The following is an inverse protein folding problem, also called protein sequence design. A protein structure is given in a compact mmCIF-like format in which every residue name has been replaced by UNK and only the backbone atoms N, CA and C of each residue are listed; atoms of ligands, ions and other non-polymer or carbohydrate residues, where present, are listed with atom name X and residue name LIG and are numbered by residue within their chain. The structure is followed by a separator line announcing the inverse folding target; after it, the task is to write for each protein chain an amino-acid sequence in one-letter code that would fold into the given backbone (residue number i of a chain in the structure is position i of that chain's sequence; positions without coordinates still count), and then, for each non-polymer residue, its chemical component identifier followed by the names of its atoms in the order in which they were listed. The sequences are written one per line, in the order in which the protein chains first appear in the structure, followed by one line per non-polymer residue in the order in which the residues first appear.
data_IF_488562699197
#
_entry.id   IF_488562699197
#
_cell.length_a   1.000
_cell.length_b   1.000
_cell.length_c   1.000
_cell.angle_alpha   90.00
_cell.angle_beta   90.00
_cell.angle_gamma   90.00
#
_symmetry.space_group_name_H-M   'P 1'
#
loop_
_entity.id
_entity.type
_entity.pdbx_description
1 polymer ?
#
# COMPACT_ATOMS: atom_id res chain seq x y z
N UNK A 1 -6.76 28.25 2.57
CA UNK A 1 -7.21 27.15 1.45
C UNK A 1 -8.30 27.06 2.11
N UNK A 2 -9.33 26.29 1.47
CA UNK A 2 -10.53 25.78 2.13
C UNK A 2 -10.19 24.16 2.53
N UNK A 3 -11.30 23.77 2.98
CA UNK A 3 -10.81 21.88 3.40
C UNK A 3 -10.95 21.27 2.89
N UNK A 4 -12.01 21.55 1.21
CA UNK A 4 -11.87 20.36 0.06
C UNK A 4 -10.37 20.66 -0.92
N UNK A 5 -9.74 21.62 -0.56
CA UNK A 5 -8.73 22.20 -1.41
C UNK A 5 -7.22 21.26 -0.36
N UNK A 6 -7.33 21.43 0.91
CA UNK A 6 -6.62 20.91 1.79
C UNK A 6 -6.56 19.25 1.81
N UNK A 7 -7.81 18.57 1.71
CA UNK A 7 -7.60 16.84 1.37
C UNK A 7 -7.66 16.48 0.39
N UNK A 8 -7.18 17.10 -0.57
CA UNK A 8 -6.81 16.97 -2.18
C UNK A 8 -5.19 17.39 -2.34
N UNK A 9 -4.80 18.56 -2.05
CA UNK A 9 -2.95 19.35 -1.59
C UNK A 9 -2.28 17.79 -1.85
N UNK A 10 -0.85 17.92 -2.39
CA UNK A 10 -0.02 16.70 -1.92
C UNK A 10 0.72 16.51 -0.49
N UNK A 11 0.66 16.00 -0.29
CA UNK A 11 1.61 15.48 1.00
C UNK A 11 3.18 16.34 1.43
N UNK A 12 3.36 16.34 -0.16
CA UNK A 12 4.79 17.35 0.16
C UNK A 12 4.27 18.51 -0.09
N UNK A 13 3.01 19.26 -0.70
CA UNK A 13 3.22 20.56 -0.44
C UNK A 13 2.17 20.31 0.96
N UNK A 14 1.97 19.88 1.55
CA UNK A 14 1.19 19.77 2.94
C UNK A 14 2.81 19.97 4.29
N UNK A 15 3.83 19.35 3.76
CA UNK A 15 4.58 19.40 4.30
C UNK A 15 5.15 20.15 4.51
N UNK A 16 5.32 21.67 3.18
CA UNK A 16 6.20 22.32 2.58
C UNK A 16 5.61 23.35 3.32
N UNK A 17 4.21 23.77 3.54
CA UNK A 17 2.96 24.53 3.93
C UNK A 17 3.65 24.87 5.47
N UNK A 18 3.06 23.68 6.13
CA UNK A 18 3.52 23.46 7.56
C UNK A 18 4.82 23.91 8.15
N UNK A 19 5.81 23.73 7.38
CA UNK A 19 6.78 24.13 7.41
C UNK A 19 7.18 25.16 7.70
N UNK A 20 6.31 26.65 6.61
CA UNK A 20 6.42 27.54 6.37
C UNK A 20 5.45 28.73 7.32
N UNK A 21 4.93 27.52 7.74
CA UNK A 21 3.58 28.11 8.61
C UNK A 21 2.56 28.96 8.22
N UNK A 22 2.50 28.27 6.60
CA UNK A 22 1.26 28.96 5.92
C UNK A 22 -0.26 27.86 6.32
N UNK A 23 0.16 26.62 6.82
CA UNK A 23 -0.71 26.16 7.47
C UNK A 23 -0.82 25.13 8.75
N UNK A 24 -1.21 25.38 9.57
CA UNK A 24 -1.48 24.25 10.76
C UNK A 24 -1.90 23.00 10.64
N UNK A 25 -0.92 22.33 11.04
CA UNK A 25 -1.13 20.19 11.24
C UNK A 25 -2.50 20.64 11.67
N UNK A 26 -3.02 21.05 12.59
CA UNK A 26 -4.54 21.28 13.30
C UNK A 26 -5.60 21.45 12.14
N UNK A 27 -5.25 22.37 11.08
CA UNK A 27 -6.30 22.87 10.24
C UNK A 27 -6.51 22.03 8.98
N UNK A 28 -4.94 20.58 8.59
CA UNK A 28 -4.65 19.86 7.68
C UNK A 28 -6.08 18.57 8.83
N UNK A 29 -5.66 18.31 9.68
CA UNK A 29 -6.34 17.35 10.71
C UNK A 29 -7.73 17.60 10.30
N UNK A 30 -8.06 18.51 10.81
CA UNK A 30 -9.54 19.00 10.92
C UNK A 30 -10.23 19.11 9.59
N UNK A 31 -9.38 19.40 8.51
CA UNK A 31 -10.19 19.49 7.20
C UNK A 31 -10.29 17.52 6.90
N UNK A 32 -9.36 16.85 7.32
CA UNK A 32 -9.53 15.49 6.97
C UNK A 32 -10.58 14.57 8.19
N UNK A 33 -10.61 15.17 9.13
CA UNK A 33 -11.49 14.70 9.98
C UNK A 33 -12.99 14.74 9.63
N UNK A 34 -13.38 16.22 9.24
CA UNK A 34 -14.36 16.22 8.63
C UNK A 34 -14.92 15.30 7.44
N UNK A 35 -13.93 15.10 6.66
CA UNK A 35 -14.27 14.78 4.89
C UNK A 35 -14.36 12.90 5.25
N UNK A 36 -13.29 12.34 6.51
CA UNK A 36 -13.68 10.69 6.90
C UNK A 36 -15.28 10.84 7.34
N UNK A 37 -15.70 11.68 8.10
CA UNK A 37 -17.45 11.87 8.84
C UNK A 37 -17.74 11.63 7.66
N UNK A 38 -17.58 12.77 7.07
CA UNK A 38 -18.42 12.70 5.66
C UNK A 38 -18.60 11.35 4.95
N UNK A 39 -17.32 11.12 4.65
CA UNK A 39 -17.66 10.11 2.90
C UNK A 39 -16.76 8.30 3.65
N UNK A 40 -16.47 8.21 4.92
CA UNK A 40 -16.50 7.27 5.24
C UNK A 40 -17.42 5.92 5.32
N UNK A 41 -18.63 6.31 6.07
CA UNK A 41 -19.66 5.80 5.67
C UNK A 41 -20.26 4.99 4.71
N UNK A 42 -19.90 5.53 3.72
CA UNK A 42 -20.52 5.37 2.25
C UNK A 42 -19.24 4.72 1.60
N UNK A 43 -17.63 4.86 2.22
CA UNK A 43 -16.86 4.28 1.55
C UNK A 43 -16.29 2.87 1.99
N UNK A 44 -16.25 3.25 3.22
CA UNK A 44 -16.08 1.90 4.42
C UNK A 44 -14.27 1.86 3.90
N UNK A 45 -13.41 2.67 4.04
CA UNK A 45 -12.31 2.07 4.01
C UNK A 45 -11.38 2.27 5.31
N UNK A 46 -11.81 2.46 6.24
CA UNK A 46 -10.70 2.44 7.62
C UNK A 46 -11.48 0.98 8.55
N UNK A 47 -10.61 0.45 9.24
CA UNK A 47 -10.81 -0.41 9.77
C UNK A 47 -10.94 0.27 11.33
N UNK A 48 -10.35 0.41 11.74
CA UNK A 48 -10.00 0.97 12.94
C UNK A 48 -9.36 2.97 12.94
N UNK A 49 -9.88 3.47 13.30
CA UNK A 49 -9.60 5.17 13.48
C UNK A 49 -9.07 5.64 14.31
N UNK A 50 -7.80 6.12 14.47
CA UNK A 50 -7.22 7.38 15.31
C UNK A 50 -7.27 8.89 15.75
N UNK A 51 -8.17 8.93 14.94
CA UNK A 51 -8.59 10.43 15.07
C UNK A 51 -8.40 11.67 16.30
N UNK A 52 -8.74 11.27 17.55
CA UNK A 52 -8.30 11.75 19.05
C UNK A 52 -6.70 11.69 19.12
N UNK A 53 -6.24 10.85 18.86
CA UNK A 53 -4.42 10.58 18.62
C UNK A 53 -4.26 11.22 17.60
N UNK A 54 -4.90 11.20 16.69
CA UNK A 54 -4.52 11.93 15.58
C UNK A 54 -4.42 13.75 15.50
N UNK A 55 -5.38 14.26 16.34
CA UNK A 55 -5.89 15.43 16.43
C UNK A 55 -4.08 16.09 17.82
N UNK A 56 -4.29 14.90 18.60
CA UNK A 56 -3.54 15.53 19.75
C UNK A 56 -1.90 15.54 19.18
N UNK A 57 -1.89 14.84 18.16
CA UNK A 57 -0.73 14.76 17.54
C UNK A 57 -0.47 15.91 17.10
N UNK A 58 -1.47 16.44 16.21
CA UNK A 58 -1.37 17.60 14.95
C UNK A 58 -1.11 18.81 16.33
N UNK A 59 -1.71 18.83 17.23
CA UNK A 59 -1.58 19.97 18.29
C UNK A 59 -0.38 19.80 18.81
N UNK A 60 0.55 19.08 18.88
CA UNK A 60 1.68 18.78 19.12
C UNK A 60 2.95 19.10 17.80
N UNK A 61 2.07 19.05 16.98
CA UNK A 61 3.26 18.74 15.66
C UNK A 61 3.30 20.45 15.22
N UNK A 62 2.22 21.28 15.79
CA UNK A 62 2.00 22.43 15.58
C UNK A 62 2.94 23.34 16.44
N UNK A 63 2.92 23.02 18.00
CA UNK A 63 3.84 23.78 18.74
C UNK A 63 5.08 23.56 18.28
N UNK A 64 5.88 22.08 17.81
CA UNK A 64 6.81 21.89 17.20
C UNK A 64 7.92 22.66 16.58
N UNK A 65 6.46 23.05 15.30
CA UNK A 65 7.27 24.12 14.75
C UNK A 65 7.60 25.89 15.14
N UNK A 66 7.32 25.94 15.85
CA UNK A 66 7.47 27.25 16.60
C UNK A 66 8.58 26.93 17.04
N UNK A 67 8.98 25.81 17.58
CA UNK A 67 10.28 25.50 18.65
C UNK A 67 11.54 25.00 17.86
N UNK A 68 11.48 24.26 17.19
CA UNK A 68 12.59 23.46 16.47
C UNK A 68 13.35 24.21 14.89
N UNK A 69 14.16 24.07 14.81
CA UNK A 69 15.15 24.14 13.52
C UNK A 69 14.85 23.11 12.48
N UNK A 70 14.94 21.92 13.01
CA UNK A 70 14.95 20.74 12.48
C UNK A 70 13.98 20.25 12.15
N UNK A 71 12.57 19.83 10.99
CA UNK A 71 11.85 19.70 11.40
C UNK A 71 11.70 18.01 10.46
N UNK A 72 11.26 16.93 10.27
CA UNK A 72 11.18 16.02 9.52
C UNK A 72 10.10 15.97 8.14
N UNK A 73 10.38 15.16 7.70
CA UNK A 73 10.27 15.47 6.07
C UNK A 73 8.39 14.63 5.80
N UNK A 74 7.69 14.71 7.22
CA UNK A 74 6.45 13.76 6.97
C UNK A 74 5.98 15.15 8.09
N UNK A 75 6.49 16.30 8.49
CA UNK A 75 5.93 16.96 9.99
C UNK A 75 4.43 17.48 9.87
N UNK A 76 3.86 17.14 10.46
CA UNK A 76 2.41 17.22 10.59
C UNK A 76 1.10 16.67 9.23
N UNK A 77 2.01 15.60 8.24
CA UNK A 77 1.05 15.55 7.28
C UNK A 77 0.59 14.16 8.25
N UNK A 78 -0.62 13.67 7.68
CA UNK A 78 -1.94 12.84 7.85
C UNK A 78 -1.23 11.32 7.23
N UNK A 79 -1.41 9.94 7.87
CA UNK A 79 -1.03 9.17 6.69
C UNK A 79 -1.74 7.73 7.56
N UNK A 80 -2.03 6.64 6.52
CA UNK A 80 -2.82 5.72 7.22
C UNK A 80 -2.11 4.60 7.00
N UNK A 81 -2.47 3.05 7.15
CA UNK A 81 -1.76 2.15 6.97
C UNK A 81 -2.24 0.90 6.78
N UNK A 82 -2.09 0.05 6.57
CA UNK A 82 -3.24 -1.30 5.70
C UNK A 82 -3.43 -2.06 7.15
N UNK A 83 -4.33 -2.70 7.59
CA UNK A 83 -4.64 -3.83 8.36
C UNK A 83 -3.89 -4.75 8.44
N UNK A 84 -2.53 -5.16 7.71
CA UNK A 84 -1.66 -6.01 7.78
C UNK A 84 -0.33 -5.64 7.88
N UNK A 85 0.13 -4.65 8.85
CA UNK A 85 1.30 -3.94 9.42
C UNK A 85 1.17 -4.07 10.79
N UNK A 86 1.48 -4.68 11.46
CA UNK A 86 1.34 -3.66 13.05
C UNK A 86 2.01 -2.55 13.22
N UNK A 87 1.03 -1.91 14.40
CA UNK A 87 1.48 -0.78 14.48
C UNK A 87 1.28 -0.37 16.35
N UNK A 88 2.09 -0.08 16.77
CA UNK A 88 2.12 0.33 18.71
C UNK A 88 0.80 0.82 18.58
N UNK A 89 -0.11 0.12 19.65
CA UNK A 89 -1.45 0.60 20.41
C UNK A 89 -1.84 1.08 19.92
N UNK A 90 -2.39 0.41 18.21
CA UNK A 90 -3.49 0.27 17.69
C UNK A 90 -4.31 -0.76 17.25
N UNK A 91 -5.36 -1.53 16.95
CA UNK A 91 -5.40 -2.50 17.19
C UNK A 91 -5.56 -2.80 15.23
N UNK A 92 -5.17 -4.42 15.34
CA UNK A 92 -4.40 -4.77 13.97
C UNK A 92 -5.13 -5.92 14.08
N UNK A 93 -6.02 -6.15 12.68
CA UNK A 93 -6.85 -7.65 13.36
C UNK A 93 -6.67 -8.41 11.76
N UNK A 94 -5.97 -7.83 10.99
CA UNK A 94 -5.54 -8.57 9.60
C UNK A 94 -7.09 -9.06 8.81
N UNK A 95 -8.08 -7.72 8.80
CA UNK A 95 -9.14 -8.04 8.66
C UNK A 95 -9.76 -9.27 9.03
N UNK A 96 -9.51 -9.39 10.39
CA UNK A 96 -10.29 -11.09 10.30
C UNK A 96 -10.61 -11.21 11.78
N UNK A 97 -11.57 -11.84 12.28
CA UNK A 97 -12.07 -12.05 13.44
C UNK A 97 -11.30 -13.40 14.37
N UNK A 98 -10.12 -13.76 13.99
CA UNK A 98 -9.51 -14.23 14.85
C UNK A 98 -8.41 -13.78 14.99
N UNK A 99 -7.93 -12.07 14.70
CA UNK A 99 -7.27 -11.57 15.54
C UNK A 99 -8.08 -10.18 16.02
N UNK A 100 -9.22 -10.34 16.47
CA UNK A 100 -10.32 -8.76 16.18
C UNK A 100 -9.73 -7.73 17.20
N UNK A 101 -8.96 -8.50 18.66
CA UNK A 101 -8.46 -7.67 20.10
C UNK A 101 -6.74 -7.83 19.93
N UNK A 102 -6.55 -7.91 18.79
CA UNK A 102 -4.78 -7.76 18.45
C UNK A 102 -4.28 -6.30 18.62
N UNK A 103 -3.94 -5.92 19.46
CA UNK A 103 -3.07 -4.64 19.85
C UNK A 103 -1.93 -4.95 19.84
N UNK A 104 -0.74 -4.79 18.97
CA UNK A 104 0.72 -4.54 18.52
C UNK A 104 1.01 -3.65 19.74
N UNK A 105 2.70 -3.88 20.74
CA UNK A 105 3.58 -3.30 21.20
C UNK A 105 4.76 -2.60 20.31
N UNK A 106 4.71 -2.94 19.25
CA UNK A 106 5.57 -2.35 18.90
C UNK A 106 5.27 -1.90 17.21
N UNK A 107 5.36 -1.05 16.61
CA UNK A 107 5.47 -0.55 14.98
C UNK A 107 6.56 -1.47 14.07
N UNK A 108 5.80 -1.90 12.83
CA UNK A 108 6.66 -2.30 11.60
C UNK A 108 7.50 -1.23 11.42
N UNK A 109 8.34 -1.47 11.14
CA UNK A 109 9.71 -0.56 10.47
C UNK A 109 9.29 0.61 9.53
N UNK A 110 8.86 -0.23 8.77
CA UNK A 110 8.18 1.61 7.67
C UNK A 110 7.17 2.15 8.45
N UNK A 111 6.01 1.55 9.72
CA UNK A 111 5.12 3.03 10.13
C UNK A 111 5.99 3.54 11.59
N UNK A 112 6.99 2.89 12.70
CA UNK A 112 7.48 3.59 13.06
C UNK A 112 8.48 4.74 12.31
N UNK A 113 9.30 4.12 11.06
CA UNK A 113 9.66 5.58 10.20
C UNK A 113 8.62 6.58 10.20
N UNK A 114 7.92 6.50 9.43
CA UNK A 114 6.74 7.57 9.37
C UNK A 114 6.65 8.51 10.38
N UNK A 115 6.27 8.08 11.38
CA UNK A 115 5.95 8.28 12.94
C UNK A 115 6.98 9.32 12.88
N UNK A 116 8.46 8.36 13.37
CA UNK A 116 9.48 9.52 13.24
C UNK A 116 10.06 10.83 12.42
N UNK A 117 9.67 10.59 11.36
CA UNK A 117 9.51 11.48 10.50
C UNK A 117 8.37 13.01 10.49
N UNK A 118 7.53 12.39 11.28
CA UNK A 118 6.81 13.56 11.94
C UNK A 118 5.17 13.62 11.08
N UNK A 119 5.07 11.99 10.32
CA UNK A 119 3.54 11.57 9.98
C UNK A 119 2.93 11.49 11.22
N UNK A 120 1.50 11.88 10.80
CA UNK A 120 0.48 11.60 11.71
C UNK A 120 -0.60 10.22 10.98
N UNK A 121 -0.31 9.41 11.83
CA UNK A 121 -0.98 8.41 12.09
C UNK A 121 -2.46 8.84 12.16
N UNK A 122 -3.65 8.21 11.05
CA UNK A 122 -5.31 8.67 11.32
C UNK A 122 -5.83 7.67 11.36
N UNK A 123 -4.90 6.40 11.14
CA UNK A 123 -6.24 4.80 11.37
C UNK A 123 -5.60 4.06 10.44
N UNK A 124 -6.29 2.67 10.78
CA UNK A 124 -6.21 1.55 10.08
C UNK A 124 -7.17 1.62 8.73
N UNK A 125 -6.41 0.74 7.50
CA UNK A 125 -7.42 0.55 6.15
C UNK A 125 -7.49 -0.36 6.28
N UNK A 126 -9.16 -1.25 5.57
CA UNK A 126 -9.69 -2.04 5.37
C UNK A 126 -8.60 -2.92 4.56
N UNK A 127 -8.86 -4.08 4.65
CA UNK A 127 -8.11 -5.39 3.44
C UNK A 127 -9.28 -6.73 3.90
N UNK A 128 -9.17 -7.39 2.65
CA UNK A 128 -9.13 -8.91 2.87
C UNK A 128 -8.55 -9.21 3.64
N UNK A 129 -9.44 -10.21 4.73
CA UNK A 129 -8.50 -11.17 5.61
C UNK A 129 -7.03 -11.77 5.19
N UNK A 130 -6.12 -11.40 5.94
CA UNK A 130 -4.84 -11.95 5.83
C UNK A 130 -4.20 -11.29 4.26
N UNK A 131 -5.02 -10.49 3.38
CA UNK A 131 -4.83 -10.32 2.18
C UNK A 131 -5.20 -10.95 1.44
N UNK A 132 -5.90 -12.30 1.38
CA UNK A 132 -5.67 -13.11 0.56
C UNK A 132 -6.38 -13.42 -1.01
N UNK A 133 -7.30 -11.79 -1.48
CA UNK A 133 -7.64 -11.74 -2.51
C UNK A 133 -7.72 -10.47 -2.25
N UNK A 134 -7.94 -10.42 -4.21
CA UNK A 134 -7.87 -9.26 -5.31
C UNK A 134 -8.78 -7.88 -4.74
N UNK A 135 -10.11 -8.39 -3.89
CA UNK A 135 -11.11 -7.95 -3.59
C UNK A 135 -10.91 -7.33 -1.97
N UNK A 136 -11.42 -6.06 -1.83
CA UNK A 136 -11.68 -5.75 -0.07
C UNK A 136 -12.71 -5.36 -0.02
N UNK A 137 -13.31 -6.78 0.97
CA UNK A 137 -14.32 -7.33 1.69
C UNK A 137 -13.68 -8.57 2.44
N UNK A 138 -14.33 -8.22 3.42
CA UNK A 138 -14.22 -9.66 4.89
C UNK A 138 -15.31 -9.38 5.88
N UNK A 139 -15.19 -10.45 6.70
CA UNK A 139 -16.28 -10.92 7.37
C UNK A 139 -16.28 -9.70 8.45
N UNK A 140 -15.35 -9.45 8.97
CA UNK A 140 -15.59 -8.06 10.23
C UNK A 140 -15.60 -7.20 10.22
N UNK A 141 -15.38 -6.30 8.65
CA UNK A 141 -15.35 -5.38 8.35
C UNK A 141 -16.42 -4.91 6.99
N UNK A 142 -16.86 -5.88 6.50
CA UNK A 142 -18.09 -6.03 5.42
C UNK A 142 -17.34 -5.39 3.98
N UNK A 143 -17.92 -4.69 3.11
CA UNK A 143 -17.35 -4.17 1.60
C UNK A 143 -16.84 -2.99 1.51
N UNK A 144 -15.64 -3.24 0.94
CA UNK A 144 -15.25 -1.43 1.09
C UNK A 144 -15.20 -1.06 -0.43
N UNK A 145 -16.02 0.27 -0.84
CA UNK A 145 -16.46 0.43 -2.05
C UNK A 145 -15.76 1.51 -2.92
N UNK A 146 -15.63 1.77 -4.12
CA UNK A 146 -14.76 2.43 -5.16
C UNK A 146 -15.46 4.11 -5.03
N UNK A 147 -14.70 5.08 -4.33
CA UNK A 147 -15.02 6.36 -4.71
C UNK A 147 -15.65 7.03 -6.15
N UNK A 148 -15.36 6.02 -6.89
CA UNK A 148 -15.82 6.81 -8.34
C UNK A 148 -17.14 6.08 -8.79
N UNK A 149 -17.33 4.73 -8.42
CA UNK A 149 -18.95 4.36 -8.21
C UNK A 149 -19.05 3.35 -6.87
N UNK A 150 -19.96 3.77 -6.27
CA UNK A 150 -20.26 2.66 -4.63
C UNK A 150 -20.71 1.37 -5.50
N UNK A 151 -21.00 0.78 -6.55
CA UNK A 151 -21.27 -0.67 -6.48
C UNK A 151 -19.91 -1.15 -6.83
N UNK A 152 -18.89 -1.08 -7.21
CA UNK A 152 -17.48 -1.54 -7.46
C UNK A 152 -16.94 -1.58 -6.48
N UNK A 153 -15.83 -2.32 -6.81
CA UNK A 153 -14.71 -2.77 -5.89
C UNK A 153 -13.86 -1.60 -5.95
N UNK A 154 -12.84 -1.10 -5.18
CA UNK A 154 -11.64 -0.58 -5.06
C UNK A 154 -10.79 -1.48 -5.21
N UNK A 155 -10.52 -2.58 -5.96
CA UNK A 155 -9.55 -3.16 -6.05
C UNK A 155 -9.00 -4.07 -4.67
N UNK A 156 -7.98 -4.73 -4.73
CA UNK A 156 -7.30 -5.05 -3.09
C UNK A 156 -5.87 -6.43 -3.34
N UNK A 157 -5.45 -6.24 -2.50
CA UNK A 157 -6.08 -6.05 -0.89
C UNK A 157 -6.21 -4.93 -0.20
N UNK A 158 -5.48 -4.41 -0.58
CA UNK A 158 -4.99 -2.31 0.19
C UNK A 158 -6.10 -1.68 -0.64
N UNK A 159 -7.71 -2.27 -0.72
CA UNK A 159 -8.37 -1.02 -1.24
C UNK A 159 -8.95 -0.03 -0.53
N UNK A 160 -9.07 -0.69 0.80
CA UNK A 160 -8.90 0.48 1.87
C UNK A 160 -8.25 1.44 2.09
N UNK A 161 -7.12 1.53 2.04
CA UNK A 161 -6.03 2.36 1.43
C UNK A 161 -6.12 2.88 -0.22
N UNK A 162 -6.50 2.46 -0.81
CA UNK A 162 -6.81 3.10 -1.99
C UNK A 162 -7.81 4.04 -2.48
N UNK A 163 -8.79 3.39 -1.62
CA UNK A 163 -10.13 4.50 -1.55
C UNK A 163 -10.12 5.54 -0.92
N UNK A 164 -9.39 5.32 0.53
CA UNK A 164 -9.40 6.27 1.24
C UNK A 164 -8.63 7.44 0.23
N UNK A 165 -7.44 7.41 -0.15
CA UNK A 165 -5.94 7.97 -0.77
C UNK A 165 -7.41 9.03 -1.92
N UNK A 166 -8.02 8.05 -2.80
CA UNK A 166 -8.81 8.69 -4.10
C UNK A 166 -9.85 9.37 -3.40
N UNK A 167 -10.68 9.27 -2.52
CA UNK A 167 -11.28 10.10 -1.86
C UNK A 167 -11.13 11.24 -1.33
N UNK A 168 -9.73 11.45 -1.16
CA UNK A 168 -8.97 12.65 0.26
C UNK A 168 -9.47 12.32 1.42
N UNK A 169 -9.55 11.38 1.40
CA UNK A 169 -9.76 10.69 3.35
C UNK A 169 -8.16 11.01 4.24
N UNK A 170 -7.42 10.94 2.91
CA UNK A 170 -5.70 11.43 3.76
C UNK A 170 -4.91 11.66 2.25
N UNK A 171 -3.77 11.88 2.41
CA UNK A 171 -2.78 12.24 1.60
C UNK A 171 -2.12 10.76 1.06
N UNK A 172 -1.78 10.31 1.73
CA UNK A 172 -0.83 8.99 1.87
C UNK A 172 -1.34 7.51 2.52
N UNK A 173 -1.71 6.60 2.03
CA UNK A 173 -1.45 5.29 2.81
C UNK A 173 -0.07 4.40 2.85
N UNK A 174 -0.23 3.52 3.14
CA UNK A 174 0.75 2.18 3.34
C UNK A 174 0.14 0.82 3.05
N UNK A 175 0.43 0.23 1.45
CA UNK A 175 0.01 -0.94 1.47
C UNK A 175 0.90 -1.87 1.30
N UNK A 176 0.45 -3.29 0.76
CA UNK A 176 1.33 -4.52 0.74
C UNK A 176 1.09 -5.24 -0.78
N UNK A 177 1.83 -5.70 -0.98
CA UNK A 177 1.78 -6.31 -2.07
C UNK A 177 2.33 -7.55 -2.92
N UNK A 178 1.89 -8.95 -2.61
CA UNK A 178 2.49 -10.00 -3.35
C UNK A 178 2.15 -10.43 -4.26
N UNK A 179 0.79 -10.23 -4.83
CA UNK A 179 0.11 -10.66 -5.97
C UNK A 179 -0.46 -9.44 -6.88
N UNK A 180 0.06 -8.36 -6.27
CA UNK A 180 -0.83 -6.97 -6.92
C UNK A 180 -1.40 -5.81 -6.27
N UNK A 181 -1.23 -6.63 -5.08
CA UNK A 181 -2.36 -5.80 -4.29
C UNK A 181 -2.06 -4.60 -3.08
N UNK A 182 -1.17 -3.59 -3.78
CA UNK A 182 -0.88 -2.07 -4.26
C UNK A 182 -1.39 -1.56 -5.74
N UNK A 183 -0.77 -2.87 -6.66
CA UNK A 183 -0.92 -1.74 -8.06
C UNK A 183 -2.57 -2.10 -8.57
N UNK A 184 -3.22 -3.27 -8.01
CA UNK A 184 -4.59 -3.51 -8.65
C UNK A 184 -5.72 -2.77 -8.16
N UNK A 185 -5.68 -1.99 -6.37
CA UNK A 185 -6.77 -0.93 -6.20
C UNK A 185 -6.05 0.29 -6.69
N UNK A 186 -5.32 0.84 -6.87
CA UNK A 186 -4.41 2.05 -7.30
C UNK A 186 -4.95 2.50 -8.69
N UNK A 187 -4.88 1.04 -9.53
CA UNK A 187 -5.26 0.86 -10.66
C UNK A 187 -6.50 1.40 -10.71
N UNK A 188 -7.60 0.43 -10.13
CA UNK A 188 -9.13 0.62 -10.05
C UNK A 188 -9.52 1.86 -9.62
N UNK A 189 -8.77 2.28 -8.69
CA UNK A 189 -9.29 3.79 -8.06
C UNK A 189 -8.73 4.86 -8.78
N UNK A 190 -7.25 4.94 -9.77
CA UNK A 190 -6.85 6.03 -10.42
C UNK A 190 -6.02 6.96 -9.51
N UNK A 191 -4.89 5.77 -8.51
CA UNK A 191 -4.02 6.70 -7.67
C UNK A 191 -2.85 6.07 -8.44
N UNK A 192 -1.50 6.52 -7.58
CA UNK A 192 -0.15 5.81 -7.67
C UNK A 192 -0.12 4.67 -6.36
N UNK A 193 0.22 3.39 -6.67
CA UNK A 193 0.44 2.59 -6.12
C UNK A 193 2.14 2.08 -6.41
N UNK A 194 2.98 2.40 -5.93
CA UNK A 194 4.52 1.50 -6.29
C UNK A 194 5.06 0.14 -5.38
N UNK A 195 4.59 -0.77 -5.78
CA UNK A 195 5.75 -1.90 -6.09
C UNK A 195 7.17 -1.95 -5.79
N UNK A 196 8.08 -1.37 -4.67
CA UNK A 196 9.41 -1.17 -4.73
C UNK A 196 9.82 -3.10 -4.70
N UNK A 197 11.05 -3.06 -5.18
CA UNK A 197 11.49 -4.11 -4.94
C UNK A 197 11.64 -4.79 -3.45
N UNK A 198 11.81 -6.03 -3.75
CA UNK A 198 11.62 -6.94 -1.98
C UNK A 198 12.95 -6.19 -1.59
N UNK A 199 12.34 -6.36 0.37
CA UNK A 199 13.35 -5.35 1.06
C UNK A 199 13.72 -4.19 0.93
N UNK A 200 13.36 -3.33 0.08
CA UNK A 200 13.39 -1.91 -0.40
C UNK A 200 12.92 -1.23 0.66
N UNK A 201 11.42 -1.26 1.22
CA UNK A 201 11.00 -1.10 2.60
C UNK A 201 10.97 -2.78 3.45
N UNK A 202 11.65 -2.82 4.24
CA UNK A 202 11.33 -3.81 5.38
C UNK A 202 10.28 -4.65 5.63
N UNK A 203 10.36 -5.54 5.80
CA UNK A 203 8.54 -6.73 6.51
C UNK A 203 9.41 -7.51 7.16
N UNK A 204 10.04 -7.67 8.59
CA UNK A 204 10.38 -8.41 9.37
C UNK A 204 9.30 -8.91 9.64
N UNK A 205 7.75 -8.39 9.55
CA UNK A 205 6.50 -9.51 9.67
C UNK A 205 6.24 -10.60 9.09
N UNK A 206 6.79 -10.96 7.81
CA UNK A 206 6.36 -11.91 7.30
C UNK A 206 6.36 -13.13 7.78
N UNK A 207 5.56 -14.06 7.74
CA UNK A 207 5.90 -15.39 8.57
C UNK A 207 6.99 -16.06 7.46
N UNK A 208 7.15 -16.25 6.58
CA UNK A 208 8.26 -16.80 5.83
C UNK A 208 9.09 -15.53 5.48
N UNK A 209 10.59 -15.41 6.55
CA UNK A 209 10.87 -14.19 5.82
C UNK A 209 12.06 -14.26 4.78
N UNK A 210 12.60 -15.54 4.54
CA UNK A 210 13.39 -15.92 3.12
C UNK A 210 12.84 -16.31 1.96
N UNK A 211 11.57 -16.92 2.01
CA UNK A 211 10.51 -17.07 1.53
C UNK A 211 9.83 -15.54 0.73
N UNK A 212 10.15 -14.74 1.45
CA UNK A 212 9.07 -13.60 1.26
C UNK A 212 8.77 -13.04 -0.31
N UNK A 213 7.29 -12.87 -0.46
CA UNK A 213 6.69 -12.39 -1.34
C UNK A 213 5.95 -11.35 -1.57
N UNK A 214 5.81 -10.59 -0.38
CA UNK A 214 5.20 -9.64 0.23
C UNK A 214 6.00 -8.25 0.20
N UNK A 215 5.50 -7.21 -0.66
CA UNK A 215 6.22 -5.88 -0.65
C UNK A 215 5.51 -4.90 0.11
N UNK A 216 5.73 -3.82 0.52
CA UNK A 216 4.98 -2.69 1.52
C UNK A 216 5.41 -1.60 0.48
N UNK A 217 4.62 -0.66 -0.15
CA UNK A 217 4.62 -0.25 -0.67
C UNK A 217 3.60 1.53 -0.40
N UNK A 218 4.08 2.41 -0.83
CA UNK A 218 3.69 3.40 -0.89
C UNK A 218 2.15 3.81 -1.82
N UNK A 219 1.05 4.24 -1.37
CA UNK A 219 0.08 4.69 -2.46
C UNK A 219 -0.53 6.14 -1.74
N UNK A 220 -0.28 6.65 -3.10
CA UNK A 220 -0.60 8.26 -3.05
C UNK A 220 -1.18 8.70 -4.21
N UNK A 221 -1.34 10.35 -4.18
CA UNK A 221 -2.22 10.82 -5.62
C UNK A 221 -1.10 11.20 -6.39
N UNK A 222 0.26 11.46 -5.81
CA UNK A 222 1.52 12.12 -6.37
C UNK A 222 2.40 11.15 -6.88
N UNK A 223 3.37 11.21 -7.64
CA UNK A 223 4.59 10.65 -7.77
C UNK A 223 5.85 11.42 -6.77
N UNK A 224 5.62 12.64 -6.00
CA UNK A 224 6.43 13.26 -5.25
C UNK A 224 5.58 12.56 -3.79
N UNK A 225 4.64 12.22 -3.91
CA UNK A 225 4.19 11.61 -2.55
C UNK A 225 4.60 10.26 -2.36
N UNK A 226 5.06 9.57 -3.55
CA UNK A 226 5.67 8.52 -3.70
C UNK A 226 6.70 7.97 -3.08
N UNK A 227 7.40 8.68 -3.73
CA UNK A 227 9.08 9.67 -3.45
C UNK A 227 9.27 9.61 -2.10
N UNK A 228 8.52 11.01 -1.46
CA UNK A 228 8.64 11.17 -0.24
C UNK A 228 8.08 10.15 0.88
N UNK A 229 7.16 9.16 0.75
CA UNK A 229 7.12 8.20 1.56
C UNK A 229 8.09 7.06 1.56
N UNK A 230 8.72 6.84 0.33
CA UNK A 230 10.32 5.65 -0.02
C UNK A 230 11.16 6.71 0.72
N UNK A 231 11.78 7.90 0.91
CA UNK A 231 12.81 8.06 1.53
C UNK A 231 12.73 8.12 2.77
N UNK A 232 11.53 8.00 3.13
CA UNK A 232 11.06 7.61 4.83
C UNK A 232 11.17 6.37 5.03
N UNK A 233 10.59 5.07 4.25
CA UNK A 233 10.16 3.67 4.44
C UNK A 233 11.38 2.96 4.33
N UNK A 234 12.21 3.41 2.99
CA UNK A 234 12.99 2.61 2.91
C UNK A 234 14.31 2.15 3.53
N UNK A 235 15.26 1.43 3.58
CA UNK A 235 16.65 1.51 4.23
C UNK A 235 16.77 -0.07 5.25
N UNK A 236 17.99 -0.67 5.56
CA UNK A 236 17.93 -1.72 5.99
C UNK A 236 17.25 -1.43 7.28
N UNK A 237 17.05 -3.12 7.52
CA UNK A 237 16.46 -3.55 8.95
C UNK A 237 16.70 -4.65 9.13
N UNK A 238 17.63 -5.19 10.32
CA UNK A 238 18.74 -6.40 10.97
C UNK A 238 16.91 -7.19 11.07
N UNK A 239 16.12 -7.02 11.18
CA UNK A 239 14.65 -8.06 10.88
C UNK A 239 14.29 -9.10 9.40
N UNK A 240 15.05 -7.83 8.40
CA UNK A 240 14.52 -8.64 7.18
C UNK A 240 15.76 -8.74 6.33
N UNK A 241 16.12 -9.84 6.07
CA UNK A 241 17.35 -10.78 5.43
C UNK A 241 17.35 -9.77 3.85
N UNK A 242 16.08 -9.40 3.51
CA UNK A 242 16.32 -9.10 2.16
C UNK A 242 16.76 -7.64 1.82
N UNK A 243 16.73 -6.97 3.23
CA UNK A 243 16.97 -5.50 3.45
C UNK A 243 18.05 -5.05 3.42
N UNK A 244 19.20 -6.24 3.63
CA UNK A 244 20.59 -6.38 4.48
C UNK A 244 20.87 -5.85 2.92
N UNK A 245 21.80 -4.63 3.14
CA UNK A 245 23.09 -4.85 1.82
C UNK A 245 22.08 -3.17 0.74
N UNK A 246 20.60 -2.84 0.77
CA UNK A 246 19.77 -2.25 0.13
C UNK A 246 20.17 -0.91 0.63
N UNK A 247 21.13 0.06 0.03
CA UNK A 247 21.43 1.26 1.09
C UNK A 247 20.02 2.42 0.15
N UNK A 248 19.81 3.38 1.14
CA UNK A 248 18.57 3.66 0.72
C UNK A 248 19.13 5.35 -0.33
N UNK A 249 18.31 5.06 -1.54
CA UNK A 249 18.30 6.54 -2.20
C UNK A 249 17.86 7.48 -1.74
N UNK A 250 17.77 8.61 -2.28
CA UNK A 250 17.51 10.10 -2.27
C UNK A 250 15.93 10.47 -3.22
N UNK A 251 15.13 10.04 -3.22
CA UNK A 251 14.07 9.64 -4.40
C UNK A 251 13.80 11.26 -4.61
N UNK A 252 12.72 11.79 -3.16
CA UNK A 252 12.73 13.34 -3.96
C UNK A 252 13.90 14.06 -4.61
N UNK A 253 15.15 13.93 -3.98
CA UNK A 253 16.45 14.75 -4.90
C UNK A 253 16.50 14.16 -6.44
N UNK A 254 16.22 12.81 -6.57
CA UNK A 254 16.52 12.15 -8.01
C UNK A 254 14.95 12.90 -9.02
N UNK A 255 14.26 13.01 -8.09
CA UNK A 255 12.55 13.64 -9.03
C UNK A 255 13.18 14.88 -9.34
N UNK A 256 13.48 16.28 -8.36
CA UNK A 256 13.24 17.09 -8.33
C UNK A 256 14.62 17.89 -9.31
N UNK A 257 15.76 17.04 -9.26
CA UNK A 257 17.25 17.38 -9.62
C UNK A 257 17.48 16.43 -11.47
N UNK A 258 17.08 15.56 -11.89
CA UNK A 258 16.84 15.01 -12.84
C UNK A 258 15.23 15.12 -13.80
N UNK A 259 14.61 14.45 -12.85
CA UNK A 259 13.19 14.21 -13.34
C UNK A 259 13.22 13.50 -14.61
N UNK A 260 12.68 13.88 -15.58
CA UNK A 260 12.09 13.70 -16.75
C UNK A 260 13.79 13.44 -17.69
N UNK A 261 14.55 14.34 -17.24
CA UNK A 261 15.97 13.75 -18.00
C UNK A 261 16.29 12.51 -18.22
N UNK A 262 16.10 12.05 -16.96
CA UNK A 262 17.00 10.46 -16.67
C UNK A 262 15.95 9.53 -17.95
N UNK A 263 14.88 9.59 -18.45
CA UNK A 263 14.18 9.18 -19.64
C UNK A 263 14.34 9.51 -20.92
N UNK A 264 15.56 10.03 -21.24
CA UNK A 264 15.97 10.26 -22.30
C UNK A 264 17.23 9.11 -23.20
N UNK A 265 16.42 8.59 -24.14
CA UNK A 265 17.69 7.55 -24.93
C UNK A 265 17.20 6.13 -23.77
N UNK A 266 16.09 6.00 -22.91
CA UNK A 266 15.84 4.79 -22.42
C UNK A 266 15.14 4.01 -23.28
N UNK A 267 15.17 2.43 -23.73
CA UNK A 267 14.35 1.97 -24.06
C UNK A 267 13.35 1.25 -23.25
N UNK A 268 12.17 1.46 -23.74
CA UNK A 268 10.89 1.03 -23.08
C UNK A 268 10.21 -0.17 -23.86
N UNK A 269 10.32 -1.41 -23.55
CA UNK A 269 9.43 -2.78 -23.57
C UNK A 269 8.13 -2.35 -23.50
N UNK A 270 7.13 -2.44 -24.55
CA UNK A 270 6.25 -2.96 -24.40
C UNK A 270 4.90 -4.10 -24.73
N UNK A 271 4.46 -5.24 -23.61
CA UNK A 271 3.41 -6.12 -24.01
C UNK A 271 2.18 -5.71 -23.67
N UNK A 272 1.20 -5.62 -24.51
CA UNK A 272 -0.10 -5.47 -23.98
C UNK A 272 -1.18 -6.85 -23.29
N UNK A 273 -0.08 -8.09 -23.26
CA UNK A 273 -1.08 -9.00 -22.49
C UNK A 273 0.03 -9.42 -21.55
N UNK A 274 1.31 -9.94 -21.94
CA UNK A 274 2.93 -9.99 -20.33
C UNK A 274 1.67 -11.05 -20.02
N UNK A 275 1.47 -12.09 -20.74
CA UNK A 275 0.99 -13.84 -20.25
C UNK A 275 -0.34 -13.79 -20.08
N UNK A 276 -1.26 -12.88 -19.90
CA UNK A 276 -2.61 -12.80 -19.70
C UNK A 276 -3.02 -13.15 -21.16
N UNK A 277 -4.15 -13.98 -21.34
CA UNK A 277 -4.83 -14.36 -22.38
C UNK A 277 -5.76 -13.20 -22.75
N UNK A 278 -5.94 -12.28 -21.98
CA UNK A 278 -7.21 -11.18 -22.45
C UNK A 278 -6.99 -9.81 -22.10
N UNK A 279 -7.59 -8.51 -22.46
CA UNK A 279 -7.23 -7.41 -21.82
C UNK A 279 -8.37 -6.66 -22.40
N UNK A 280 -9.06 -6.09 -21.66
CA UNK A 280 -10.47 -5.12 -22.04
C UNK A 280 -10.07 -4.09 -22.63
N UNK A 281 -10.95 -4.25 -24.43
CA UNK A 281 -10.65 -3.34 -25.16
C UNK A 281 -10.31 -1.59 -25.18
N UNK A 282 -11.32 -0.94 -24.32
CA UNK A 282 -10.66 0.23 -23.72
C UNK A 282 -9.73 0.16 -22.68
N UNK A 283 -9.18 -0.16 -22.54
CA UNK A 283 -7.91 -0.49 -21.40
C UNK A 283 -6.44 -0.66 -22.22
N UNK A 284 -7.15 -1.39 -22.76
CA UNK A 284 -5.88 -1.77 -24.17
C UNK A 284 -5.20 -0.36 -24.97
N UNK A 285 -6.67 0.35 -25.02
CA UNK A 285 -6.57 1.80 -26.32
C UNK A 285 -6.24 2.57 -25.48
N UNK A 286 -6.72 3.28 -24.37
CA UNK A 286 -6.19 4.05 -23.16
C UNK A 286 -4.72 3.90 -23.11
N UNK A 287 -4.14 2.51 -22.89
CA UNK A 287 -2.93 2.54 -22.54
C UNK A 287 -2.17 2.78 -23.45
N UNK A 288 -1.89 2.10 -24.75
CA UNK A 288 -1.46 1.89 -26.13
C UNK A 288 -1.34 3.64 -26.58
N UNK A 289 -2.53 4.41 -26.40
CA UNK A 289 -2.26 6.35 -26.50
C UNK A 289 -2.03 6.55 -25.13
N UNK A 290 -1.43 6.20 -23.83
CA UNK A 290 -0.65 6.87 -23.01
C UNK A 290 1.00 6.47 -23.54
N UNK A 291 1.18 5.74 -24.02
CA UNK A 291 2.87 5.34 -24.73
C UNK A 291 2.96 6.31 -25.61
N UNK A 292 2.83 7.61 -25.89
CA UNK A 292 3.07 8.39 -26.75
C UNK A 292 3.46 9.52 -25.32
N UNK A 293 3.73 9.20 -24.64
CA UNK A 293 4.11 10.39 -23.54
C UNK A 293 5.78 9.77 -23.36
N UNK A 294 5.94 8.94 -23.93
CA UNK A 294 7.57 8.27 -23.51
C UNK A 294 8.15 9.00 -24.84
N UNK A 295 7.43 10.04 -25.57
CA UNK A 295 7.93 9.86 -27.11
C UNK A 295 8.90 11.65 -26.70
N UNK A 296 7.60 12.28 -25.56
CA UNK A 296 7.65 13.50 -25.15
C UNK A 296 9.43 13.55 -24.29
N UNK A 297 9.69 12.29 -23.74
CA UNK A 297 10.89 12.46 -23.24
C UNK A 297 11.95 11.87 -24.27
N UNK A 298 11.83 11.64 -25.35
CA UNK A 298 13.07 10.88 -25.80
C UNK A 298 13.00 9.40 -25.63
N UNK A 299 12.07 8.93 -25.15
CA UNK A 299 12.45 6.68 -24.96
C UNK A 299 12.35 6.00 -26.85
N UNK A 300 12.70 5.43 -26.34
CA UNK A 300 12.83 4.45 -27.76
C UNK A 300 11.44 3.43 -27.20
N UNK A 301 10.16 3.66 -27.54
CA UNK A 301 9.64 2.59 -27.53
C UNK A 301 9.15 1.56 -28.75
N UNK A 302 9.72 -0.37 -27.83
CA UNK A 302 9.40 -1.36 -28.78
C UNK A 302 8.64 -2.32 -28.24
N UNK A 303 7.81 -2.74 -29.42
CA UNK A 303 6.05 -3.61 -28.99
C UNK A 303 7.18 -4.79 -29.19
N UNK A 304 7.07 -5.50 -27.86
CA UNK A 304 7.54 -6.84 -27.97
C UNK A 304 6.19 -7.51 -27.77
N UNK A 305 6.59 -9.56 -28.00
CA UNK A 305 5.58 -10.30 -27.24
C UNK A 305 6.78 -11.61 -26.50
N UNK A 306 7.05 -11.38 -25.61
CA UNK A 306 8.15 -12.05 -25.10
C UNK A 306 7.15 -13.48 -24.65
N UNK A 307 8.31 -14.06 -25.01
CA UNK A 307 7.38 -15.98 -24.41
C UNK A 307 7.60 -16.18 -23.09
N UNK A 308 6.38 -15.44 -22.28
CA UNK A 308 5.91 -15.51 -21.51
C UNK A 308 4.76 -16.73 -20.82
N UNK A 309 5.25 -17.11 -19.90
CA UNK A 309 3.94 -18.17 -19.35
C UNK A 309 3.60 -17.39 -18.23
N UNK A 310 2.50 -17.88 -17.97
CA UNK A 310 1.94 -17.44 -16.69
C UNK A 310 2.55 -18.38 -15.74
N UNK A 311 3.04 -17.49 -14.65
CA UNK A 311 3.24 -18.38 -13.38
C UNK A 311 2.28 -18.60 -12.20
N UNK A 312 0.95 -18.56 -12.63
CA UNK A 312 0.06 -18.31 -11.27
C UNK A 312 0.10 -19.88 -10.95
N UNK A 313 -0.18 -20.50 -11.43
CA UNK A 313 -0.27 -22.27 -10.72
C UNK A 313 1.06 -22.35 -9.84
N UNK A 314 1.96 -21.95 -10.06
CA UNK A 314 3.23 -21.95 -9.11
C UNK A 314 2.94 -21.05 -8.06
N UNK A 315 2.81 -19.37 -8.23
CA UNK A 315 2.17 -18.90 -7.15
C UNK A 315 1.14 -18.67 -6.40
N UNK A 316 0.23 -19.52 -6.57
CA UNK A 316 -0.92 -20.25 -6.14
C UNK A 316 -0.42 -21.01 -4.38
N UNK A 317 0.24 -21.52 -5.32
CA UNK A 317 1.04 -23.51 -4.51
C UNK A 317 1.68 -22.18 -3.73
N UNK A 318 2.67 -21.67 -3.89
CA UNK A 318 3.31 -20.69 -2.29
C UNK A 318 2.73 -19.87 -1.40
N UNK A 319 1.44 -19.05 -2.41
CA UNK A 319 0.47 -18.44 -1.32
C UNK A 319 -0.75 -19.52 -0.59
N UNK A 320 -1.22 -20.20 -1.09
CA UNK A 320 -1.77 -21.35 -0.36
C UNK A 320 -1.11 -22.12 0.63
N UNK A 321 -0.05 -22.57 0.43
CA UNK A 321 0.24 -23.27 1.37
C UNK A 321 0.96 -22.50 2.74
N UNK A 322 1.36 -21.16 2.04
CA UNK A 322 1.89 -20.01 3.15
C UNK A 322 0.78 -19.91 4.01
N UNK A 323 -0.62 -19.75 3.60
CA UNK A 323 -2.19 -19.62 4.61
C UNK A 323 -2.17 -20.48 4.96
N UNK A 324 -2.25 -21.70 4.65
CA UNK A 324 -2.12 -23.18 5.47
C UNK A 324 -1.40 -22.99 6.12
N UNK A 325 -0.65 -23.04 6.62
CA UNK A 325 0.42 -23.29 7.45
C UNK A 325 0.60 -21.96 8.61
N UNK A 326 0.28 -20.98 8.57
CA UNK A 326 -0.10 -19.88 8.96
C UNK A 326 -1.36 -19.96 9.82
N UNK A 327 -2.80 -20.57 9.39
CA UNK A 327 -4.30 -21.04 9.46
C UNK A 327 -4.92 -21.62 9.64
N UNK A 328 -4.24 -22.36 9.56
CA UNK A 328 -5.14 -24.26 9.80
C UNK A 328 -5.39 -23.97 11.54
N UNK A 329 -4.59 -24.10 12.11
CA UNK A 329 -5.11 -24.10 13.67
C UNK A 329 -6.53 -23.18 14.36
N UNK A 330 -6.35 -22.40 13.51
CA UNK A 330 -7.70 -21.53 13.41
C UNK A 330 -9.21 -22.09 12.89
N UNK A 331 -8.96 -22.75 12.02
CA UNK A 331 -9.93 -23.49 10.85
C UNK A 331 -11.74 -23.73 11.56
N UNK A 332 -11.11 -24.82 12.69
CA UNK A 332 -11.89 -25.56 13.88
C UNK A 332 -12.52 -24.20 14.60
N UNK A 333 -12.00 -23.40 15.22
CA UNK A 333 -12.63 -22.54 16.32
C UNK A 333 -13.26 -20.86 15.89
N UNK A 334 -13.11 -21.20 14.59
CA UNK A 334 -13.54 -20.08 13.74
C UNK A 334 -14.24 -19.96 12.72
N UNK A 335 -14.67 -21.65 12.04
CA UNK A 335 -15.87 -21.80 11.28
C UNK A 335 -16.42 -21.29 10.37
N UNK A 336 -17.26 -20.45 10.67
CA UNK A 336 -17.99 -19.42 9.34
C UNK A 336 -17.98 -17.82 10.06
N UNK A 337 -16.60 -17.54 10.61
CA UNK A 337 -16.14 -16.79 10.67
C UNK A 337 -15.08 -16.03 9.43
N UNK A 338 -15.12 -17.36 9.29
CA UNK A 338 -13.56 -17.22 7.94
C UNK A 338 -14.17 -17.10 6.72
N UNK A 339 -13.78 -16.28 6.27
CA UNK A 339 -13.91 -15.77 4.31
C UNK A 339 -14.13 -17.00 3.81
N UNK A 340 -15.44 -17.51 3.40
CA UNK A 340 -15.48 -18.98 2.86
C UNK A 340 -14.36 -18.86 1.18
N UNK A 341 -13.66 -17.65 0.69
CA UNK A 341 -12.46 -18.10 -0.17
C UNK A 341 -11.18 -18.13 0.49
N UNK A 342 -11.06 -17.48 1.84
CA UNK A 342 -10.00 -17.88 2.14
C UNK A 342 -9.78 -19.37 2.78
N UNK A 343 -10.77 -20.01 3.38
CA UNK A 343 -11.18 -21.24 3.90
C UNK A 343 -10.65 -22.11 2.39
N UNK A 344 -11.34 -22.01 2.06
CA UNK A 344 -10.73 -22.63 0.36
C UNK A 344 -9.36 -22.66 0.01
N UNK A 345 -8.79 -21.30 0.01
CA UNK A 345 -7.34 -21.27 -0.06
C UNK A 345 -6.08 -22.04 0.73
N UNK A 346 -7.31 -21.91 2.18
CA UNK A 346 -6.37 -22.68 3.53
C UNK A 346 -6.65 -24.21 3.02
N UNK A 347 -7.74 -24.83 2.62
CA UNK A 347 -8.23 -26.66 2.24
C UNK A 347 -7.33 -26.71 0.85
N UNK A 348 -6.58 -25.86 -0.06
CA UNK A 348 -6.16 -26.55 -1.08
C UNK A 348 -4.50 -25.99 -0.76
N UNK A 349 -4.23 -25.78 0.15
CA UNK A 349 -3.09 -25.25 0.31
C UNK A 349 -2.74 -26.68 1.41
N UNK A 350 -3.72 -27.09 2.11
CA UNK A 350 -3.62 -29.16 2.61
C UNK A 350 -3.46 -30.13 1.75
N UNK A 351 -3.75 -29.67 0.16
CA UNK A 351 -3.81 -30.83 -0.45
C UNK A 351 -2.34 -30.77 -0.94
N UNK A 352 -1.23 -29.43 -1.30
CA UNK A 352 -0.29 -29.43 -2.06
C UNK A 352 0.47 -30.53 -1.36
N UNK A 353 1.62 -31.46 -1.97
CA UNK A 353 2.56 -31.81 -1.18
C UNK A 353 4.03 -30.98 -1.19
N UNK A 354 4.74 -31.22 -0.02
CA UNK A 354 6.43 -31.03 0.19
C UNK A 354 6.86 -30.54 -1.13
N UNK A 355 6.34 -31.68 -2.05
CA UNK A 355 7.11 -31.62 -3.60
C UNK A 355 6.80 -30.64 -4.25
N UNK A 356 5.51 -30.28 -4.30
CA UNK A 356 4.63 -29.01 -5.52
C UNK A 356 5.26 -27.82 -4.57
N UNK A 357 5.27 -27.63 -3.00
CA UNK A 357 5.73 -26.38 -2.76
C UNK A 357 7.44 -26.29 -3.21
N UNK A 358 8.35 -27.28 -3.68
CA UNK A 358 9.60 -26.98 -3.48
C UNK A 358 9.66 -26.95 -4.99
N UNK A 359 8.88 -27.61 -5.98
CA UNK A 359 8.74 -27.13 -7.31
C UNK A 359 8.75 -25.42 -7.98
N UNK A 360 7.57 -25.37 -6.90
CA UNK A 360 7.43 -23.82 -7.12
C UNK A 360 8.05 -22.78 -6.63
N UNK A 361 9.21 -23.22 -5.60
CA UNK A 361 10.56 -22.24 -5.57
C UNK A 361 11.24 -22.30 -6.28
N UNK A 362 11.78 -23.48 -6.73
CA UNK A 362 12.20 -23.63 -7.92
C UNK A 362 12.04 -22.54 -9.05
N UNK A 363 10.61 -22.71 -9.82
CA UNK A 363 10.55 -21.89 -10.55
C UNK A 363 10.13 -20.50 -10.42
N UNK A 364 10.26 -20.17 -9.32
CA UNK A 364 10.52 -18.38 -9.05
C UNK A 364 11.92 -18.10 -9.27
N UNK A 365 13.12 -18.98 -9.24
CA UNK A 365 14.13 -18.66 -9.25
C UNK A 365 14.94 -19.16 -10.74
N UNK A 366 14.08 -19.60 -11.94
CA UNK A 366 14.47 -19.40 -13.17
C UNK A 366 13.86 -18.40 -13.28
#
# INVERSE_FOLDING_TARGET
MNKNDICFTSATDLARLVKKREISPVEIMDAIISRIEQYNVLINAFSDLCLDNALKAAQKAESDVVKNDTLGLLHGVPFSVKDLLITKDVRTTFGSYIFENNIPIEDAPCVHRLKKAGGILIGKTTTPEFGHKALTDSPLFGITRNPWNLERTPGGSSGGASAAVAAGLGPLAVGTDGGGSVRIPASCTGIIGLKATLGRVPHPQSPDLFGNLSHIGPMTRTISDAALMLDVMAGPDIGDPHSCGLFKDDYQTVIINKGSKLLKGMKVAWSATLGNTQVESEVLEITKASLKVFDNFGCEIEEVAPDFESFEDFYLVLMYSNLAARLNQYVESYQKKIDPSLRYAIEKGNQYAATDLQKSIYMRSQ
#
